data_IF_793857472931
#
_entry.id   IF_793857472931
#
_cell.length_a   1.000
_cell.length_b   1.000
_cell.length_c   1.000
_cell.angle_alpha   90.00
_cell.angle_beta   90.00
_cell.angle_gamma   90.00
#
_symmetry.space_group_name_H-M   'P 1'
#
loop_
_entity.id
_entity.type
_entity.pdbx_description
1 polymer ?
#
# COMPACT_ATOMS: atom_id res chain seq x y z
N UNK A 1 -10.40 74.65 14.55
CA UNK A 1 -10.49 74.20 13.47
C UNK A 1 -9.14 73.51 13.36
N UNK A 2 -8.77 72.36 14.14
CA UNK A 2 -7.69 71.74 13.88
C UNK A 2 -8.01 70.24 14.74
N UNK A 3 -8.52 69.34 14.58
CA UNK A 3 -9.06 67.94 15.16
C UNK A 3 -9.79 67.39 14.14
N UNK A 4 -9.85 67.60 12.98
CA UNK A 4 -10.59 66.57 12.48
C UNK A 4 -9.53 65.94 11.04
N UNK A 5 -8.13 65.59 10.63
CA UNK A 5 -7.55 65.58 9.76
C UNK A 5 -6.53 64.79 10.06
N UNK A 6 -6.52 63.72 10.83
CA UNK A 6 -5.74 62.72 11.68
C UNK A 6 -6.58 61.54 11.31
N UNK A 7 -7.59 61.19 10.99
CA UNK A 7 -8.67 59.94 10.62
C UNK A 7 -8.56 59.53 9.26
N UNK A 8 -7.36 59.57 8.35
CA UNK A 8 -7.05 59.36 7.11
C UNK A 8 -5.93 58.70 6.61
N UNK A 9 -5.21 58.22 7.55
CA UNK A 9 -4.10 57.12 7.45
C UNK A 9 -4.66 56.06 7.31
N UNK A 10 -5.27 55.94 5.98
CA UNK A 10 -4.48 54.56 4.82
C UNK A 10 -4.50 53.12 5.77
N UNK A 11 -5.90 52.50 5.88
CA UNK A 11 -6.24 51.38 5.44
C UNK A 11 -5.80 50.66 4.46
N UNK A 12 -4.66 50.97 4.13
CA UNK A 12 -3.97 50.00 3.36
C UNK A 12 -4.05 48.28 3.54
N UNK A 13 -4.75 47.60 2.92
CA UNK A 13 -5.02 46.36 2.81
C UNK A 13 -3.59 45.98 2.23
N UNK A 14 -2.59 45.66 3.71
CA UNK A 14 -1.87 44.68 2.98
C UNK A 14 -1.79 43.32 2.22
N UNK A 15 -1.89 43.58 0.98
CA UNK A 15 -2.20 42.08 0.80
C UNK A 15 -0.44 41.49 0.89
N UNK A 16 -0.76 40.85 0.81
CA UNK A 16 -0.05 39.82 1.57
C UNK A 16 -0.12 38.66 0.26
N UNK A 17 0.91 39.10 -0.69
CA UNK A 17 1.78 37.88 -1.61
C UNK A 17 1.79 36.78 -1.01
N UNK A 18 1.27 35.67 -0.40
CA UNK A 18 1.82 34.58 -0.41
C UNK A 18 2.50 33.61 -1.71
N UNK A 19 3.61 33.58 -1.56
CA UNK A 19 4.07 32.54 -2.93
C UNK A 19 3.46 31.52 -2.57
N UNK A 20 2.53 31.51 -3.62
CA UNK A 20 1.75 30.11 -3.73
C UNK A 20 2.53 28.76 -4.28
N UNK A 21 2.65 28.06 -3.38
CA UNK A 21 3.70 26.92 -3.44
C UNK A 21 2.84 25.93 -4.55
N UNK A 22 3.64 25.21 -5.47
CA UNK A 22 3.21 24.32 -6.62
C UNK A 22 3.61 23.08 -6.66
N UNK A 23 3.05 22.12 -6.26
CA UNK A 23 3.34 20.95 -6.38
C UNK A 23 2.63 20.02 -7.57
N UNK A 24 3.08 19.68 -8.69
CA UNK A 24 3.10 19.07 -9.63
C UNK A 24 3.65 17.79 -10.15
N UNK A 25 3.00 16.77 -10.60
CA UNK A 25 3.27 15.41 -10.70
C UNK A 25 2.76 14.82 -11.74
N UNK A 26 3.00 13.82 -12.55
CA UNK A 26 2.38 13.22 -13.43
C UNK A 26 2.80 11.54 -13.27
N UNK A 27 1.20 10.77 -13.66
CA UNK A 27 1.12 9.65 -13.10
C UNK A 27 1.88 8.82 -14.56
N UNK A 28 2.59 7.47 -14.29
CA UNK A 28 3.15 7.08 -15.76
C UNK A 28 2.06 5.63 -15.79
N UNK A 29 1.23 5.66 -16.67
CA UNK A 29 0.37 4.47 -17.25
C UNK A 29 0.85 3.39 -18.22
N UNK A 30 2.52 3.37 -18.00
CA UNK A 30 2.89 1.79 -18.86
C UNK A 30 2.79 0.13 -18.07
N UNK A 31 1.50 0.12 -18.14
CA UNK A 31 1.68 -1.47 -18.01
C UNK A 31 0.53 -1.96 -19.29
N UNK A 32 0.78 -2.94 -19.98
CA UNK A 32 0.20 -3.94 -20.80
C UNK A 32 -0.88 -3.61 -21.45
N UNK A 33 -1.07 -3.23 -22.73
CA UNK A 33 -2.25 -2.79 -23.33
C UNK A 33 -3.17 -3.13 -23.22
N UNK A 34 -3.31 -4.39 -22.48
CA UNK A 34 -4.68 -5.32 -22.14
C UNK A 34 -5.86 -5.14 -20.76
N UNK A 35 -5.10 -3.93 -20.20
CA UNK A 35 -6.04 -3.62 -18.63
C UNK A 35 -6.31 -2.02 -18.67
N UNK A 36 -5.30 -1.04 -18.98
CA UNK A 36 -5.48 0.00 -19.04
C UNK A 36 -6.43 1.30 -19.16
N UNK A 37 -7.96 0.66 -19.07
CA UNK A 37 -9.07 1.84 -19.99
C UNK A 37 -9.20 1.79 -18.66
N UNK A 38 -9.32 1.70 -17.62
CA UNK A 38 -10.51 1.80 -16.64
C UNK A 38 -10.74 2.83 -15.09
N UNK A 39 -9.17 3.59 -15.27
CA UNK A 39 -9.06 4.38 -14.18
C UNK A 39 -8.59 5.69 -14.90
N UNK A 40 -9.41 6.85 -15.41
CA UNK A 40 -8.55 7.79 -16.23
C UNK A 40 -8.13 8.90 -15.06
N UNK A 41 -9.06 9.10 -14.23
CA UNK A 41 -9.22 10.21 -12.66
C UNK A 41 -8.75 9.17 -11.69
N UNK A 42 -7.19 9.24 -10.90
CA UNK A 42 -6.62 8.47 -9.69
C UNK A 42 -7.15 9.90 -8.79
N UNK A 43 -7.12 9.58 -7.47
CA UNK A 43 -7.13 10.16 -6.44
C UNK A 43 -5.99 10.22 -5.73
N UNK A 44 -5.12 11.52 -5.83
CA UNK A 44 -3.59 11.67 -5.33
C UNK A 44 -3.91 12.60 -3.70
N UNK A 45 -3.22 11.93 -3.19
CA UNK A 45 -3.11 12.47 -1.36
C UNK A 45 -2.00 13.21 -0.60
N UNK A 46 -1.96 14.24 -0.20
CA UNK A 46 -0.97 14.57 0.53
C UNK A 46 -1.25 13.74 2.45
N UNK A 47 -0.15 13.68 2.89
CA UNK A 47 -0.19 13.44 4.22
C UNK A 47 -1.39 12.93 4.77
N UNK A 48 -1.39 11.63 4.32
CA UNK A 48 -3.10 11.17 4.85
C UNK A 48 -4.30 11.65 4.48
N UNK A 49 -4.20 12.19 3.48
CA UNK A 49 -5.87 13.06 3.00
C UNK A 49 -5.63 14.29 3.82
N UNK A 50 -4.92 15.16 4.35
CA UNK A 50 -4.75 16.37 4.59
C UNK A 50 -4.57 16.96 3.16
N UNK A 51 -4.57 17.01 2.47
CA UNK A 51 -4.38 17.63 0.75
C UNK A 51 -5.08 16.49 -0.18
N UNK A 52 -5.91 16.98 -0.84
CA UNK A 52 -6.65 15.72 -1.95
C UNK A 52 -6.43 16.90 -3.41
N UNK A 53 -6.39 15.58 -4.39
CA UNK A 53 -6.61 16.52 -5.53
C UNK A 53 -6.87 15.44 -6.47
N UNK A 54 -6.85 15.49 -8.09
CA UNK A 54 -7.08 14.06 -9.09
C UNK A 54 -6.45 14.52 -9.76
N UNK A 55 -6.19 13.57 -10.68
CA UNK A 55 -5.20 13.32 -12.13
C UNK A 55 -5.93 14.01 -13.09
N UNK A 56 -5.71 14.94 -13.55
CA UNK A 56 -6.74 14.89 -15.16
C UNK A 56 -6.03 13.88 -16.01
N UNK A 57 -6.74 13.71 -17.58
CA UNK A 57 -6.43 12.22 -17.88
C UNK A 57 -5.58 12.03 -18.76
N UNK A 58 -4.66 13.52 -18.98
CA UNK A 58 -3.36 12.74 -19.32
C UNK A 58 -2.38 12.27 -18.46
N UNK A 59 -2.62 12.56 -16.76
CA UNK A 59 -1.77 11.72 -15.78
C UNK A 59 -1.50 12.54 -14.69
N UNK A 60 -1.31 14.29 -15.46
CA UNK A 60 -1.02 15.30 -14.17
C UNK A 60 -2.29 15.53 -12.93
N UNK A 61 -1.40 16.04 -12.29
CA UNK A 61 -1.93 16.35 -10.94
C UNK A 61 -0.97 17.47 -10.33
N UNK A 62 -1.87 18.60 -9.56
CA UNK A 62 -1.53 19.59 -9.24
C UNK A 62 -1.93 19.70 -8.09
N UNK A 63 -0.77 20.19 -6.87
CA UNK A 63 -1.58 20.87 -5.52
C UNK A 63 -1.45 22.21 -5.69
N UNK A 64 -1.58 23.20 -4.52
CA UNK A 64 -1.75 24.44 -4.92
C UNK A 64 -2.04 25.13 -3.52
N UNK A 65 -0.92 26.12 -2.93
CA UNK A 65 -1.24 26.46 -1.48
C UNK A 65 -0.73 25.48 -0.59
N UNK A 66 0.17 24.59 -0.78
CA UNK A 66 0.79 23.84 0.29
C UNK A 66 2.16 24.56 1.01
N UNK A 67 1.68 24.55 2.65
CA UNK A 67 2.81 25.11 3.20
C UNK A 67 4.06 24.54 3.14
N UNK A 68 5.26 25.63 3.89
CA UNK A 68 6.60 24.67 3.99
C UNK A 68 6.28 23.47 4.81
N UNK A 69 7.20 22.04 4.60
CA UNK A 69 7.00 21.42 5.30
C UNK A 69 7.40 19.61 4.60
N UNK A 70 7.28 18.86 5.38
CA UNK A 70 7.50 17.28 4.81
C UNK A 70 5.99 16.46 4.81
N UNK A 71 5.24 16.28 3.52
CA UNK A 71 4.80 15.43 3.14
C UNK A 71 4.55 14.39 2.56
N UNK A 72 3.85 13.30 2.95
CA UNK A 72 3.82 11.54 2.50
C UNK A 72 3.09 11.80 0.96
N UNK A 73 3.09 11.27 -0.05
CA UNK A 73 2.57 11.34 -1.08
C UNK A 73 1.85 10.06 -1.46
N UNK A 74 0.90 9.96 -1.88
CA UNK A 74 -0.02 8.47 -2.15
C UNK A 74 -0.90 8.93 -3.42
N UNK A 75 -0.83 7.69 -4.22
CA UNK A 75 -1.47 8.07 -5.48
C UNK A 75 -2.76 6.51 -5.14
N UNK A 76 -4.03 6.78 -5.27
CA UNK A 76 -5.00 5.73 -4.85
C UNK A 76 -5.43 5.50 -6.45
N UNK A 77 -5.54 4.13 -6.55
CA UNK A 77 -6.34 3.22 -7.80
C UNK A 77 -6.53 2.05 -7.56
N UNK A 78 -8.20 1.76 -7.85
CA UNK A 78 -8.67 0.58 -7.77
C UNK A 78 -7.70 -1.02 -8.36
N UNK A 79 -6.88 -0.48 -8.91
CA UNK A 79 -6.74 -1.68 -9.46
C UNK A 79 -4.57 -2.16 -9.73
N UNK A 80 -4.15 -0.80 -9.28
CA UNK A 80 -2.52 -0.57 -9.46
C UNK A 80 -2.38 -0.19 -8.13
N UNK A 81 -1.00 -0.02 -7.61
CA UNK A 81 -0.27 0.19 -6.87
C UNK A 81 0.69 1.09 -7.27
N UNK A 82 1.10 2.06 -7.11
CA UNK A 82 1.71 3.57 -7.40
C UNK A 82 3.06 3.37 -6.58
N UNK A 83 3.87 4.03 -7.40
CA UNK A 83 5.11 4.26 -5.84
C UNK A 83 4.42 5.83 -5.28
N UNK A 84 4.69 5.66 -3.94
CA UNK A 84 4.32 6.90 -3.25
C UNK A 84 6.03 7.40 -2.70
N UNK A 85 6.02 8.99 -2.15
CA UNK A 85 7.19 9.69 -1.96
C UNK A 85 6.65 11.16 -0.96
N UNK A 86 7.95 10.72 -0.28
CA UNK A 86 8.00 11.69 0.75
C UNK A 86 8.17 13.15 -0.06
N UNK A 87 7.41 14.18 0.11
CA UNK A 87 8.03 15.48 -0.46
C UNK A 87 8.05 16.76 0.51
N UNK A 88 9.45 17.18 0.16
CA UNK A 88 10.00 18.70 0.91
C UNK A 88 9.60 19.82 0.06
N UNK A 89 8.78 20.63 0.92
CA UNK A 89 8.32 21.98 0.46
C UNK A 89 9.41 22.79 1.04
N UNK A 90 9.69 23.66 0.05
CA UNK A 90 10.77 24.80 1.04
C UNK A 90 10.62 26.40 0.15
N UNK A 91 10.46 26.84 0.94
CA UNK A 91 11.00 28.25 0.20
C UNK A 91 12.21 28.73 -0.04
N UNK A 92 13.04 29.26 -1.18
CA UNK A 92 14.19 29.71 -1.12
C UNK A 92 13.71 30.91 -2.06
N UNK A 93 15.42 31.96 -1.78
CA UNK A 93 15.25 33.37 -2.45
C UNK A 93 14.94 32.94 -4.17
N UNK A 94 14.82 31.65 -4.74
CA UNK A 94 14.36 32.01 -6.24
C UNK A 94 13.11 31.43 -6.26
N UNK A 95 12.25 31.29 -4.82
CA UNK A 95 10.63 30.63 -5.26
C UNK A 95 10.71 29.55 -4.22
N UNK A 96 9.40 29.09 -4.68
CA UNK A 96 9.37 27.85 -4.05
C UNK A 96 9.86 26.10 -4.82
N UNK A 97 11.02 25.56 -3.75
CA UNK A 97 11.43 24.85 -4.30
C UNK A 97 10.94 23.27 -3.88
N UNK A 98 10.74 22.24 -4.75
CA UNK A 98 10.34 20.70 -4.04
C UNK A 98 11.30 19.83 -4.51
N UNK A 99 11.54 19.03 -3.35
CA UNK A 99 12.32 17.75 -3.48
C UNK A 99 11.54 16.73 -2.74
N UNK A 100 11.92 15.43 -3.48
CA UNK A 100 11.08 14.32 -3.66
C UNK A 100 11.82 13.47 -3.34
N UNK A 101 11.76 12.37 -2.91
CA UNK A 101 12.20 11.11 -2.27
C UNK A 101 10.60 9.99 -2.43
N UNK A 102 11.50 9.15 -3.68
CA UNK A 102 10.88 8.23 -3.79
C UNK A 102 10.53 7.16 -2.89
N UNK A 103 9.57 6.71 -2.61
CA UNK A 103 9.73 5.25 -1.84
C UNK A 103 8.96 3.96 -2.88
N UNK A 104 9.47 2.90 -2.86
CA UNK A 104 9.00 1.31 -3.44
C UNK A 104 8.54 0.79 -2.24
N UNK A 105 7.19 0.51 -2.08
CA UNK A 105 6.33 -0.03 -1.16
C UNK A 105 6.96 -1.56 -1.03
N UNK A 106 7.48 -2.33 -2.16
CA UNK A 106 7.72 -3.53 -1.94
C UNK A 106 8.83 -3.88 -1.48
N UNK A 107 9.86 -2.99 -1.37
CA UNK A 107 11.20 -3.10 -0.70
C UNK A 107 11.26 -2.90 0.90
N UNK A 108 9.73 -2.46 1.51
CA UNK A 108 9.76 -3.03 2.65
C UNK A 108 9.73 -3.90 3.58
N UNK A 109 9.70 -5.40 2.78
CA UNK A 109 9.11 -6.57 2.74
C UNK A 109 10.58 -7.41 2.87
N UNK A 110 11.35 -6.77 2.48
CA UNK A 110 12.99 -7.40 2.77
C UNK A 110 13.70 -6.68 4.38
N UNK A 111 13.93 -7.98 4.75
CA UNK A 111 15.24 -7.83 5.98
C UNK A 111 15.99 -6.73 5.72
N UNK A 112 16.15 -5.57 7.43
CA UNK A 112 16.30 -4.49 7.26
C UNK A 112 18.47 -4.44 6.55
N UNK A 113 19.28 -5.32 5.93
CA UNK A 113 20.38 -5.53 5.45
C UNK A 113 20.80 -4.75 4.10
N UNK A 114 19.43 -5.12 2.79
CA UNK A 114 19.88 -4.27 1.87
C UNK A 114 19.38 -2.86 1.66
N UNK A 115 18.63 -2.21 2.81
CA UNK A 115 18.03 -1.31 2.78
C UNK A 115 18.98 0.34 2.57
N UNK A 116 19.85 0.13 2.31
CA UNK A 116 21.04 1.31 1.82
C UNK A 116 21.14 1.82 0.65
N UNK A 117 20.61 2.80 0.21
CA UNK A 117 20.79 3.69 -0.72
C UNK A 117 20.72 3.65 -2.26
N UNK A 118 19.40 3.98 -2.45
CA UNK A 118 18.71 5.00 -3.30
C UNK A 118 17.59 5.70 -3.67
N UNK A 119 17.68 6.37 -2.52
CA UNK A 119 16.96 7.51 -1.94
C UNK A 119 17.33 8.62 -3.23
N UNK A 120 17.10 8.65 -4.46
CA UNK A 120 17.44 9.43 -5.20
C UNK A 120 16.68 10.95 -4.94
N UNK A 121 17.21 11.84 -3.86
CA UNK A 121 16.64 13.08 -3.56
C UNK A 121 16.62 14.16 -5.20
N UNK A 122 15.37 13.76 -5.88
CA UNK A 122 15.01 14.36 -7.26
C UNK A 122 15.13 15.74 -6.79
N UNK A 123 15.97 16.95 -6.97
CA UNK A 123 15.43 18.18 -6.90
C UNK A 123 15.50 18.68 -8.72
N UNK A 124 13.91 18.70 -8.55
CA UNK A 124 13.54 18.96 -9.63
C UNK A 124 12.21 20.15 -9.62
N UNK A 125 12.12 21.00 -11.09
CA UNK A 125 11.19 22.13 -11.06
C UNK A 125 10.19 21.43 -12.22
N UNK A 126 11.01 20.51 -13.00
CA UNK A 126 9.77 19.59 -13.77
C UNK A 126 8.95 18.78 -13.07
N UNK A 127 7.90 18.04 -13.67
CA UNK A 127 6.77 16.76 -13.28
C UNK A 127 7.30 16.01 -12.92
N UNK A 128 7.19 15.76 -11.79
CA UNK A 128 7.40 14.61 -10.77
C UNK A 128 6.96 13.27 -11.49
N UNK A 129 7.63 12.29 -11.81
CA UNK A 129 6.70 11.11 -12.82
C UNK A 129 6.14 10.00 -11.57
N UNK A 130 5.58 9.18 -11.48
CA UNK A 130 4.99 8.40 -10.78
C UNK A 130 5.12 7.07 -11.37
N UNK A 131 5.05 5.78 -10.85
CA UNK A 131 5.36 4.86 -12.07
C UNK A 131 4.35 3.65 -11.22
N UNK A 132 3.81 2.68 -11.66
CA UNK A 132 2.97 1.74 -10.93
C UNK A 132 4.11 0.44 -10.85
N UNK A 133 3.89 0.18 -9.99
CA UNK A 133 4.63 -1.11 -9.37
C UNK A 133 4.16 -2.32 -9.72
N UNK A 134 2.74 -2.79 -8.87
CA UNK A 134 2.29 -4.10 -9.31
C UNK A 134 0.75 -3.95 -9.47
N UNK A 135 -0.03 -4.66 -9.93
CA UNK A 135 -1.81 -4.59 -9.94
C UNK A 135 -1.94 -5.45 -8.38
N UNK A 136 -3.12 -4.60 -8.43
CA UNK A 136 -3.54 -5.19 -6.80
C UNK A 136 -4.77 -6.24 -7.33
N UNK A 137 -4.09 -7.71 -6.64
CA UNK A 137 -4.58 -8.50 -6.47
C UNK A 137 -5.37 -8.91 -5.23
N UNK A 138 -6.75 -8.04 -5.23
CA UNK A 138 -7.58 -8.82 -4.19
C UNK A 138 -8.00 -9.89 -3.85
N UNK A 139 -7.70 -10.79 -4.27
CA UNK A 139 -8.37 -12.41 -4.76
C UNK A 139 -6.84 -12.49 -4.01
N UNK A 140 -6.58 -14.09 -2.58
CA UNK A 140 -6.01 -14.90 -2.14
C UNK A 140 -6.57 -16.21 -3.62
N UNK A 141 -5.82 -16.67 -4.20
CA UNK A 141 -5.61 -18.21 -4.56
C UNK A 141 -5.55 -18.87 -3.86
N UNK A 142 -6.59 -20.08 -3.90
CA UNK A 142 -7.14 -21.31 -2.49
C UNK A 142 -5.99 -21.67 -2.98
N UNK A 143 -5.10 -22.22 -1.87
CA UNK A 143 -4.34 -23.34 -1.87
C UNK A 143 -4.84 -24.70 -2.49
N UNK A 144 -4.34 -24.96 -3.86
CA UNK A 144 -4.44 -26.25 -4.55
C UNK A 144 -4.66 -27.41 -3.65
N UNK A 145 -5.15 -28.45 -3.57
CA UNK A 145 -4.89 -29.46 -2.82
C UNK A 145 -3.64 -30.20 -3.54
N UNK A 146 -2.44 -30.01 -2.74
CA UNK A 146 -1.35 -30.53 -2.41
C UNK A 146 -1.17 -31.88 -1.84
N UNK A 147 -1.18 -33.07 -2.62
CA UNK A 147 -1.17 -34.21 -2.25
C UNK A 147 0.02 -34.92 -1.58
N UNK A 148 1.39 -34.63 -1.53
CA UNK A 148 2.45 -34.00 -0.96
C UNK A 148 2.45 -33.47 0.33
N UNK A 149 1.39 -32.15 0.76
CA UNK A 149 1.39 -31.89 1.94
C UNK A 149 0.00 -32.65 3.20
N UNK A 150 -0.34 -33.47 2.01
CA UNK A 150 -1.62 -34.29 2.94
C UNK A 150 -0.56 -35.67 3.20
N UNK A 151 0.22 -36.14 2.80
CA UNK A 151 1.13 -37.03 3.33
C UNK A 151 1.89 -36.56 3.95
N UNK A 152 2.51 -35.48 4.32
CA UNK A 152 3.31 -34.98 5.11
C UNK A 152 2.57 -34.78 6.62
N UNK A 153 0.94 -34.43 6.38
CA UNK A 153 0.51 -34.51 7.84
C UNK A 153 0.65 -35.44 8.20
N UNK A 154 0.80 -35.46 9.41
CA UNK A 154 0.67 -36.27 11.18
C UNK A 154 -0.85 -37.02 10.73
N UNK A 155 -1.64 -35.83 10.84
CA UNK A 155 -3.29 -36.61 10.89
C UNK A 155 -3.63 -37.17 9.84
N UNK A 156 -3.24 -37.36 8.67
CA UNK A 156 -3.62 -38.02 7.41
C UNK A 156 -2.92 -39.91 8.30
N UNK A 157 -2.04 -39.54 8.57
CA UNK A 157 -1.66 -41.42 9.42
C UNK A 157 -2.86 -41.70 10.38
N UNK A 158 -2.68 -40.63 11.43
CA UNK A 158 -4.12 -41.32 12.19
C UNK A 158 -5.18 -41.55 11.71
N UNK A 159 -5.35 -40.77 10.92
CA UNK A 159 -7.43 -41.18 10.43
C UNK A 159 -6.92 -42.63 9.80
N UNK A 160 -5.59 -42.38 8.34
CA UNK A 160 -5.35 -43.92 8.26
C UNK A 160 -5.49 -45.30 8.69
N UNK A 161 -4.50 -45.09 10.06
CA UNK A 161 -4.51 -46.04 11.01
C UNK A 161 -6.02 -46.66 11.80
N UNK A 162 -6.67 -45.30 11.74
CA UNK A 162 -8.22 -45.52 12.28
C UNK A 162 -8.70 -46.77 11.45
N UNK A 163 -9.41 -45.99 10.10
CA UNK A 163 -9.58 -46.97 9.54
C UNK A 163 -8.93 -48.36 9.36
N UNK A 164 -7.55 -48.21 9.25
CA UNK A 164 -7.40 -49.34 9.38
C UNK A 164 -7.79 -50.24 10.58
N UNK A 165 -7.52 -50.16 11.95
CA UNK A 165 -8.27 -50.50 12.82
C UNK A 165 -9.47 -51.03 12.53
N UNK A 166 -10.26 -50.22 12.55
CA UNK A 166 -11.93 -50.28 12.26
C UNK A 166 -12.41 -51.50 11.66
N UNK A 167 -11.44 -51.82 10.15
CA UNK A 167 -11.52 -52.44 9.13
C UNK A 167 -11.10 -53.50 9.48
N UNK A 168 -10.12 -53.95 10.55
CA UNK A 168 -9.51 -55.00 11.19
C UNK A 168 -10.55 -55.57 11.58
N UNK A 169 -10.98 -54.80 13.10
CA UNK A 169 -11.86 -55.27 14.00
C UNK A 169 -13.46 -55.72 13.77
N UNK A 170 -13.80 -55.18 12.39
CA UNK A 170 -14.90 -55.63 11.67
C UNK A 170 -14.93 -57.31 11.76
N UNK A 171 -13.71 -57.31 10.83
CA UNK A 171 -13.26 -58.55 10.27
C UNK A 171 -12.97 -59.73 11.15
N UNK A 172 -12.36 -59.45 12.90
CA UNK A 172 -12.13 -60.46 13.65
C UNK A 172 -13.47 -61.58 14.02
N UNK A 173 -13.60 -62.30 13.92
CA UNK A 173 -14.37 -63.33 14.19
C UNK A 173 -14.94 -63.19 15.98
N UNK A 174 -16.46 -62.95 16.38
CA UNK A 174 -16.73 -62.44 17.29
C UNK A 174 -16.42 -63.48 18.54
N UNK A 175 -16.23 -64.75 18.01
CA UNK A 175 -15.73 -65.65 19.27
C UNK A 175 -14.66 -65.39 20.15
N UNK A 176 -13.25 -64.17 19.70
CA UNK A 176 -12.19 -64.18 19.75
C UNK A 176 -12.39 -62.73 20.78
N UNK A 177 -13.47 -61.92 20.59
CA UNK A 177 -13.69 -60.75 21.53
C UNK A 177 -14.52 -61.15 22.32
N UNK A 178 -15.38 -62.74 22.47
CA UNK A 178 -16.36 -62.48 23.36
C UNK A 178 -15.11 -63.23 24.14
N UNK A 179 -13.93 -63.73 24.00
CA UNK A 179 -12.86 -64.99 24.66
C UNK A 179 -11.92 -63.97 25.62
N UNK A 180 -11.74 -62.37 24.43
CA UNK A 180 -10.81 -61.52 25.60
C UNK A 180 -12.10 -60.56 26.80
N UNK A 181 -12.74 -60.61 26.20
CA UNK A 181 -13.83 -59.88 27.36
C UNK A 181 -14.14 -61.02 28.58
N UNK A 182 -13.98 -62.65 28.54
CA UNK A 182 -13.80 -63.28 29.38
C UNK A 182 -12.53 -63.85 30.23
N UNK A 183 -11.53 -63.23 29.45
CA UNK A 183 -10.21 -63.27 30.35
C UNK A 183 -10.57 -62.09 31.77
N UNK A 184 -9.83 -63.07 32.78
CA UNK A 184 -10.16 -62.02 34.02
C UNK A 184 -9.05 -60.91 34.45
N UNK A 185 -9.41 -59.68 34.32
CA UNK A 185 -8.53 -58.94 34.73
C UNK A 185 -7.73 -59.28 36.44
N UNK A 186 -6.87 -60.59 36.33
CA UNK A 186 -6.30 -60.49 37.46
C UNK A 186 -5.18 -60.08 37.33
N UNK A 187 -4.68 -58.72 39.02
CA UNK A 187 -4.17 -58.28 39.51
C UNK A 187 -2.64 -58.99 39.23
#
# INVERSE_FOLDING_TARGET
MAIFHYLLLLAFPIIVFTAQSKIEGKVFYQLQRDFVQDDPILKVTLNYGQYETYTQKNGIFAFYNIPNGRYFLEIHSRYFVYESAFIDVYTSNKGTNVAVSKIHPILRQRPKQQQQNKQSRIQTRDQMLFEIIQRKDYFEKEEELNLSAIYQNQYFFMIAITVVMLYLVKKMPMEELQSAERAPQQQ
#
